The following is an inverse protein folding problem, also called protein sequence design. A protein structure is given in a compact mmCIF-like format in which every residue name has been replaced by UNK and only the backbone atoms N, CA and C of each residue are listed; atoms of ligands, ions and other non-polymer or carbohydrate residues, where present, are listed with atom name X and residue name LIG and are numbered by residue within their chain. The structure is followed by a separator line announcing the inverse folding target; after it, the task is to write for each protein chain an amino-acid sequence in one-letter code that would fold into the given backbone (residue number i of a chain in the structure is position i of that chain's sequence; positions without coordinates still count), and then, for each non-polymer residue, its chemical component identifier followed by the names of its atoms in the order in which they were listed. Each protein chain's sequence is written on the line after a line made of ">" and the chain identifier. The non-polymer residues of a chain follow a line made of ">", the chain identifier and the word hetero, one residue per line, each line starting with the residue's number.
data_IF_043872626414
#
_entry.id   IF_043872626414
#
_cell.length_a   1.000
_cell.length_b   1.000
_cell.length_c   1.000
_cell.angle_alpha   90.00
_cell.angle_beta   90.00
_cell.angle_gamma   90.00
#
_symmetry.space_group_name_H-M   'P 1'
#
loop_
_entity.id
_entity.type
_entity.pdbx_description
1 polymer ?
2 non-polymer ?
3 non-polymer ?
4 non-polymer ?
5 water ?
#
# COMPACT_ATOMS: atom_id res chain seq x y z
N UNK A 7 14.94 -15.03 8.54
CA UNK A 7 14.56 -13.74 9.21
C UNK A 7 13.91 -12.76 8.22
N UNK A 8 13.13 -13.29 7.28
CA UNK A 8 12.28 -12.46 6.42
C UNK A 8 11.25 -11.79 7.30
N UNK A 9 10.95 -10.53 6.99
CA UNK A 9 10.00 -9.74 7.77
C UNK A 9 8.57 -9.96 7.26
N UNK A 10 7.80 -10.72 8.02
CA UNK A 10 6.46 -11.14 7.64
C UNK A 10 5.46 -10.61 8.67
N UNK A 11 4.41 -9.99 8.15
CA UNK A 11 3.32 -9.48 8.96
C UNK A 11 2.02 -10.17 8.56
N UNK A 12 1.26 -10.60 9.55
CA UNK A 12 0.00 -11.30 9.33
C UNK A 12 -1.09 -10.67 10.18
N UNK A 13 -2.25 -10.49 9.56
CA UNK A 13 -3.41 -9.87 10.18
C UNK A 13 -4.68 -10.61 9.79
N UNK A 14 -5.50 -10.89 10.79
CA UNK A 14 -6.90 -11.28 10.60
C UNK A 14 -7.80 -10.23 11.25
N UNK A 15 -8.76 -9.72 10.50
CA UNK A 15 -9.60 -8.59 10.90
C UNK A 15 -11.04 -8.87 10.47
N UNK A 16 -11.96 -8.85 11.40
CA UNK A 16 -13.34 -9.16 11.09
C UNK A 16 -14.27 -8.24 11.82
N UNK A 17 -15.34 -7.88 11.12
CA UNK A 17 -16.38 -7.07 11.68
C UNK A 17 -17.69 -7.68 11.22
N UNK A 18 -18.79 -7.00 11.54
CA UNK A 18 -20.09 -7.45 11.02
C UNK A 18 -20.22 -7.29 9.49
N UNK A 19 -19.36 -6.45 8.91
CA UNK A 19 -19.43 -6.12 7.47
C UNK A 19 -18.46 -6.90 6.59
N UNK A 20 -17.29 -7.24 7.13
CA UNK A 20 -16.20 -7.79 6.31
C UNK A 20 -15.38 -8.83 7.09
N UNK A 21 -14.63 -9.64 6.34
CA UNK A 21 -13.69 -10.58 6.91
C UNK A 21 -12.44 -10.53 6.06
N UNK A 22 -11.30 -10.22 6.68
CA UNK A 22 -10.06 -9.98 5.96
C UNK A 22 -8.90 -10.73 6.60
N UNK A 23 -8.08 -11.33 5.74
CA UNK A 23 -6.82 -11.98 6.11
C UNK A 23 -5.72 -11.45 5.20
N UNK A 24 -4.61 -11.02 5.79
CA UNK A 24 -3.46 -10.49 5.05
C UNK A 24 -2.16 -11.13 5.57
N UNK A 25 -1.27 -11.51 4.66
CA UNK A 25 0.10 -11.91 5.00
C UNK A 25 1.01 -11.22 4.00
N UNK A 26 1.94 -10.40 4.49
CA UNK A 26 2.89 -9.70 3.62
C UNK A 26 4.31 -9.99 4.07
N UNK A 27 5.15 -10.33 3.10
CA UNK A 27 6.60 -10.51 3.32
C UNK A 27 7.31 -9.33 2.68
N UNK A 28 8.00 -8.54 3.50
CA UNK A 28 8.73 -7.35 3.00
C UNK A 28 9.94 -7.74 2.16
N UNK A 29 10.44 -8.94 2.42
CA UNK A 29 11.66 -9.50 1.79
C UNK A 29 11.28 -10.61 0.80
N UNK A 30 10.19 -10.37 0.09
CA UNK A 30 9.61 -11.34 -0.79
C UNK A 30 10.27 -11.45 -2.14
N UNK A 31 9.61 -12.21 -3.00
CA UNK A 31 10.00 -12.42 -4.39
C UNK A 31 8.83 -12.14 -5.34
N UNK A 32 7.94 -11.27 -4.91
CA UNK A 32 6.81 -10.84 -5.74
C UNK A 32 5.71 -11.86 -5.91
N UNK A 33 5.51 -12.72 -4.92
CA UNK A 33 4.44 -13.70 -4.98
C UNK A 33 3.11 -12.97 -4.81
N UNK A 34 2.27 -13.06 -5.83
CA UNK A 34 1.00 -12.38 -5.83
C UNK A 34 -0.17 -13.34 -5.57
N UNK A 35 -0.94 -13.06 -4.53
CA UNK A 35 -1.98 -13.98 -4.10
C UNK A 35 -3.09 -13.20 -3.41
N UNK A 36 -3.73 -12.32 -4.17
CA UNK A 36 -4.77 -11.42 -3.66
C UNK A 36 -6.13 -11.70 -4.25
N UNK A 37 -7.10 -11.92 -3.35
CA UNK A 37 -8.50 -12.11 -3.72
C UNK A 37 -9.39 -11.41 -2.70
N UNK A 38 -9.84 -10.21 -3.06
CA UNK A 38 -10.56 -9.30 -2.17
C UNK A 38 -12.05 -9.25 -2.41
N UNK A 39 -12.53 -9.87 -3.49
CA UNK A 39 -13.91 -9.65 -3.95
C UNK A 39 -14.11 -8.41 -4.80
N UNK A 40 -13.02 -7.68 -5.02
CA UNK A 40 -12.99 -6.46 -5.83
C UNK A 40 -11.92 -6.67 -6.91
N UNK A 41 -12.33 -7.10 -8.11
CA UNK A 41 -11.33 -7.45 -9.13
C UNK A 41 -10.31 -6.38 -9.46
N UNK A 42 -10.73 -5.12 -9.50
CA UNK A 42 -9.76 -4.09 -9.86
C UNK A 42 -8.71 -3.90 -8.75
N UNK A 43 -9.16 -3.97 -7.51
CA UNK A 43 -8.26 -3.90 -6.39
C UNK A 43 -7.28 -5.08 -6.41
N UNK A 44 -7.76 -6.27 -6.75
CA UNK A 44 -6.87 -7.41 -6.89
C UNK A 44 -5.76 -7.10 -7.92
N UNK A 45 -6.15 -6.50 -9.04
CA UNK A 45 -5.21 -6.15 -10.11
C UNK A 45 -4.14 -5.16 -9.57
N UNK A 46 -4.59 -4.20 -8.77
CA UNK A 46 -3.68 -3.21 -8.17
C UNK A 46 -2.74 -3.87 -7.14
N UNK A 47 -3.29 -4.80 -6.35
CA UNK A 47 -2.46 -5.52 -5.37
C UNK A 47 -1.43 -6.40 -6.06
N UNK A 48 -1.77 -6.88 -7.26
CA UNK A 48 -0.80 -7.65 -8.04
C UNK A 48 0.36 -6.76 -8.46
N UNK A 49 0.09 -5.49 -8.73
CA UNK A 49 1.18 -4.54 -9.06
C UNK A 49 2.10 -4.33 -7.87
N UNK A 50 1.50 -4.26 -6.70
CA UNK A 50 2.26 -4.11 -5.48
C UNK A 50 3.28 -5.26 -5.33
N UNK A 51 2.84 -6.48 -5.61
CA UNK A 51 3.73 -7.63 -5.55
C UNK A 51 4.77 -7.61 -6.68
N UNK A 52 4.31 -7.39 -7.90
CA UNK A 52 5.14 -7.47 -9.11
C UNK A 52 6.23 -6.41 -9.14
N UNK A 53 5.88 -5.21 -8.71
CA UNK A 53 6.84 -4.09 -8.77
C UNK A 53 7.51 -3.75 -7.46
N UNK A 54 6.89 -4.18 -6.38
CA UNK A 54 7.49 -3.99 -5.06
C UNK A 54 8.32 -5.17 -4.61
N UNK A 55 8.09 -6.33 -5.23
CA UNK A 55 8.66 -7.62 -4.82
C UNK A 55 8.21 -8.11 -3.45
N UNK A 56 7.14 -7.53 -2.93
CA UNK A 56 6.50 -8.03 -1.74
C UNK A 56 5.82 -9.33 -2.08
N UNK A 57 5.80 -10.26 -1.13
CA UNK A 57 4.85 -11.35 -1.23
C UNK A 57 3.57 -10.86 -0.57
N UNK A 58 2.48 -10.90 -1.34
CA UNK A 58 1.21 -10.33 -0.94
C UNK A 58 0.13 -11.39 -1.01
N UNK A 59 -0.39 -11.74 0.17
CA UNK A 59 -1.48 -12.67 0.32
C UNK A 59 -2.63 -11.94 1.00
N UNK A 60 -3.75 -11.84 0.28
CA UNK A 60 -4.93 -11.19 0.79
C UNK A 60 -6.14 -12.03 0.44
N UNK A 61 -6.98 -12.24 1.44
CA UNK A 61 -8.31 -12.78 1.26
C UNK A 61 -9.30 -11.88 1.95
N UNK A 62 -10.35 -11.49 1.24
CA UNK A 62 -11.42 -10.73 1.86
C UNK A 62 -12.76 -11.11 1.30
N UNK A 63 -13.75 -11.01 2.16
CA UNK A 63 -15.17 -11.09 1.81
C UNK A 63 -15.86 -9.96 2.53
N UNK A 64 -17.04 -9.59 2.06
CA UNK A 64 -17.74 -8.50 2.66
C UNK A 64 -18.98 -8.11 1.91
N UNK A 65 -19.54 -7.00 2.35
CA UNK A 65 -20.86 -6.54 1.94
C UNK A 65 -20.88 -5.74 0.63
N UNK A 66 -20.34 -6.33 -0.42
CA UNK A 66 -20.22 -5.69 -1.71
C UNK A 66 -21.56 -5.36 -2.37
N UNK A 67 -22.63 -6.00 -1.93
CA UNK A 67 -23.99 -5.63 -2.38
C UNK A 67 -24.42 -4.23 -1.91
N UNK A 68 -23.86 -3.75 -0.82
CA UNK A 68 -24.05 -2.37 -0.39
C UNK A 68 -23.17 -1.44 -1.22
N UNK A 69 -21.89 -1.76 -1.25
CA UNK A 69 -20.92 -1.22 -2.21
C UNK A 69 -19.55 -1.79 -1.83
N UNK A 70 -18.53 -1.45 -2.59
CA UNK A 70 -17.21 -2.00 -2.33
C UNK A 70 -16.51 -1.30 -1.18
N UNK A 71 -17.09 -0.22 -0.68
CA UNK A 71 -16.41 0.63 0.29
C UNK A 71 -15.88 -0.07 1.52
N UNK A 72 -16.73 -0.81 2.22
CA UNK A 72 -16.30 -1.37 3.51
C UNK A 72 -15.15 -2.38 3.28
N UNK A 73 -15.31 -3.22 2.27
CA UNK A 73 -14.26 -4.18 1.93
C UNK A 73 -12.94 -3.47 1.61
N UNK A 74 -13.01 -2.47 0.75
CA UNK A 74 -11.83 -1.74 0.31
C UNK A 74 -11.10 -1.13 1.52
N UNK A 75 -11.86 -0.49 2.39
CA UNK A 75 -11.32 0.14 3.59
C UNK A 75 -10.67 -0.90 4.51
N UNK A 76 -11.37 -1.98 4.73
CA UNK A 76 -10.94 -2.97 5.70
C UNK A 76 -9.71 -3.75 5.21
N UNK A 77 -9.64 -3.99 3.90
CA UNK A 77 -8.43 -4.55 3.29
C UNK A 77 -7.26 -3.60 3.52
N UNK A 78 -7.47 -2.32 3.24
CA UNK A 78 -6.41 -1.32 3.42
C UNK A 78 -5.94 -1.23 4.87
N UNK A 79 -6.89 -1.19 5.80
CA UNK A 79 -6.52 -1.14 7.23
C UNK A 79 -5.65 -2.35 7.61
N UNK A 80 -6.06 -3.52 7.16
CA UNK A 80 -5.35 -4.75 7.48
C UNK A 80 -3.96 -4.79 6.84
N UNK A 81 -3.85 -4.33 5.60
CA UNK A 81 -2.54 -4.25 4.95
C UNK A 81 -1.63 -3.32 5.74
N UNK A 82 -2.16 -2.17 6.14
CA UNK A 82 -1.34 -1.22 6.91
C UNK A 82 -0.84 -1.84 8.21
N UNK A 83 -1.70 -2.56 8.90
CA UNK A 83 -1.30 -3.24 10.16
C UNK A 83 -0.24 -4.30 9.87
N UNK A 84 -0.43 -5.06 8.78
CA UNK A 84 0.53 -6.08 8.40
C UNK A 84 1.92 -5.48 8.14
N UNK A 85 1.94 -4.34 7.46
CA UNK A 85 3.19 -3.62 7.20
C UNK A 85 3.84 -3.18 8.50
N UNK A 86 3.04 -2.60 9.39
CA UNK A 86 3.54 -2.18 10.71
C UNK A 86 4.18 -3.34 11.47
N UNK A 87 3.49 -4.48 11.49
CA UNK A 87 3.98 -5.67 12.19
C UNK A 87 5.29 -6.15 11.58
N UNK A 88 5.31 -6.24 10.26
CA UNK A 88 6.51 -6.71 9.56
C UNK A 88 7.70 -5.78 9.79
N UNK A 89 7.44 -4.48 9.84
CA UNK A 89 8.52 -3.49 9.98
C UNK A 89 9.19 -3.46 11.36
N UNK A 90 8.43 -3.79 12.40
CA UNK A 90 8.97 -3.79 13.77
C UNK A 90 9.57 -2.45 14.16
N UNK A 91 10.80 -2.47 14.72
CA UNK A 91 11.44 -1.22 15.18
C UNK A 91 12.08 -0.40 14.06
N UNK A 92 12.04 -0.92 12.83
CA UNK A 92 12.47 -0.21 11.62
C UNK A 92 14.01 -0.01 11.66
N UNK A 93 14.74 -0.94 12.29
CA UNK A 93 16.22 -0.85 12.34
C UNK A 93 16.85 -1.17 11.00
N UNK A 94 17.79 -0.33 10.59
CA UNK A 94 18.65 -0.62 9.43
C UNK A 94 18.06 -0.39 8.05
N UNK A 95 16.87 0.21 8.00
CA UNK A 95 16.16 0.39 6.72
C UNK A 95 16.42 1.76 6.12
N UNK A 96 16.15 1.84 4.82
CA UNK A 96 16.25 3.12 4.11
C UNK A 96 15.27 4.16 4.68
N UNK A 97 14.07 3.69 5.05
CA UNK A 97 13.00 4.47 5.70
C UNK A 97 12.19 5.31 4.72
N UNK A 98 12.90 6.05 3.86
CA UNK A 98 12.32 6.90 2.85
C UNK A 98 12.31 6.21 1.49
N UNK A 99 11.25 6.43 0.73
CA UNK A 99 11.15 6.00 -0.66
C UNK A 99 10.60 7.10 -1.53
N UNK A 100 11.02 7.12 -2.79
CA UNK A 100 10.68 8.20 -3.70
C UNK A 100 10.75 7.67 -5.10
N UNK A 101 9.63 7.66 -5.82
CA UNK A 101 9.64 7.20 -7.19
C UNK A 101 8.52 7.81 -8.01
N UNK A 102 8.86 8.14 -9.26
CA UNK A 102 7.86 8.58 -10.25
C UNK A 102 7.78 7.53 -11.35
N UNK A 103 6.58 6.98 -11.58
CA UNK A 103 6.38 5.93 -12.57
C UNK A 103 5.27 6.34 -13.53
N UNK A 104 5.45 6.05 -14.82
CA UNK A 104 4.40 6.22 -15.78
C UNK A 104 3.60 4.95 -16.06
N UNK A 105 2.43 5.13 -16.66
CA UNK A 105 1.77 4.12 -17.46
C UNK A 105 1.24 4.92 -18.64
N UNK A 106 1.92 4.77 -19.77
CA UNK A 106 1.62 5.54 -20.98
C UNK A 106 1.57 7.03 -20.63
N UNK A 107 0.44 7.68 -20.85
CA UNK A 107 0.33 9.12 -20.65
C UNK A 107 0.27 9.53 -19.19
N UNK A 108 -0.03 8.58 -18.31
CA UNK A 108 -0.10 8.88 -16.87
C UNK A 108 1.27 8.88 -16.24
N UNK A 109 1.48 9.75 -15.25
CA UNK A 109 2.76 9.88 -14.56
C UNK A 109 2.47 10.29 -13.12
N UNK A 110 2.87 9.44 -12.18
CA UNK A 110 2.54 9.63 -10.76
C UNK A 110 3.83 9.60 -9.93
N UNK A 111 4.01 10.63 -9.12
CA UNK A 111 5.12 10.73 -8.17
C UNK A 111 4.65 10.35 -6.77
N UNK A 112 5.29 9.32 -6.21
CA UNK A 112 5.03 8.88 -4.84
C UNK A 112 6.27 9.04 -3.99
N UNK A 113 6.09 9.70 -2.86
CA UNK A 113 7.13 9.90 -1.87
C UNK A 113 6.59 9.45 -0.51
N UNK A 114 7.37 8.65 0.22
CA UNK A 114 6.90 8.18 1.51
C UNK A 114 8.03 8.06 2.52
N UNK A 115 7.64 8.13 3.78
CA UNK A 115 8.55 8.03 4.90
C UNK A 115 7.88 7.10 5.90
N UNK A 116 8.53 6.01 6.24
CA UNK A 116 8.05 5.06 7.26
C UNK A 116 8.34 5.63 8.66
N UNK A 117 7.66 6.73 8.96
CA UNK A 117 7.96 7.60 10.09
C UNK A 117 7.31 7.18 11.41
N UNK A 118 6.24 6.41 11.31
CA UNK A 118 5.33 6.17 12.41
C UNK A 118 4.20 7.18 12.55
N UNK A 119 4.23 8.24 11.76
CA UNK A 119 3.21 9.29 11.84
C UNK A 119 2.32 9.24 10.60
N UNK A 120 1.03 8.88 10.75
CA UNK A 120 0.21 8.80 9.55
C UNK A 120 -0.07 10.16 8.91
N UNK A 121 0.09 10.24 7.59
CA UNK A 121 -0.31 11.41 6.82
C UNK A 121 -0.46 10.97 5.38
N UNK A 122 -1.57 11.39 4.76
CA UNK A 122 -1.75 11.26 3.31
C UNK A 122 -1.91 12.61 2.64
N UNK A 123 -1.02 12.89 1.71
CA UNK A 123 -1.20 13.95 0.76
C UNK A 123 -1.53 13.30 -0.57
N UNK A 124 -2.66 13.69 -1.14
CA UNK A 124 -3.19 13.03 -2.33
C UNK A 124 -3.86 14.03 -3.23
N UNK A 125 -3.45 14.10 -4.49
CA UNK A 125 -4.08 15.05 -5.40
C UNK A 125 -4.55 14.46 -6.71
N UNK A 126 -4.73 13.14 -6.75
CA UNK A 126 -5.19 12.53 -8.00
C UNK A 126 -6.53 13.13 -8.41
N UNK A 127 -6.70 13.30 -9.70
CA UNK A 127 -7.96 13.73 -10.30
C UNK A 127 -8.31 12.70 -11.37
N UNK A 128 -9.13 11.76 -10.95
CA UNK A 128 -9.44 10.60 -11.77
C UNK A 128 -10.73 10.93 -12.53
N UNK A 129 -10.69 11.00 -13.87
CA UNK A 129 -11.77 11.68 -14.59
C UNK A 129 -13.03 10.88 -14.83
N UNK A 130 -13.06 9.62 -14.44
CA UNK A 130 -14.27 8.81 -14.52
C UNK A 130 -14.59 8.21 -13.17
N UNK A 131 -15.88 7.88 -12.98
CA UNK A 131 -16.37 7.42 -11.69
C UNK A 131 -16.21 5.93 -11.41
N UNK A 132 -16.14 5.16 -12.48
CA UNK A 132 -16.00 3.70 -12.42
C UNK A 132 -14.95 3.20 -13.40
N UNK A 133 -14.03 2.39 -12.86
CA UNK A 133 -13.10 1.60 -13.66
C UNK A 133 -13.57 0.15 -13.50
N UNK A 134 -14.10 -0.40 -14.58
CA UNK A 134 -14.86 -1.63 -14.45
C UNK A 134 -16.02 -1.35 -13.51
N UNK A 135 -16.12 -2.16 -12.44
CA UNK A 135 -17.13 -1.92 -11.41
C UNK A 135 -16.58 -1.18 -10.18
N UNK A 136 -15.32 -0.76 -10.26
CA UNK A 136 -14.62 -0.14 -9.11
C UNK A 136 -14.80 1.38 -9.06
N UNK A 137 -15.37 1.83 -7.94
CA UNK A 137 -15.62 3.24 -7.66
C UNK A 137 -14.28 3.93 -7.43
N UNK A 138 -13.97 4.91 -8.28
CA UNK A 138 -12.65 5.52 -8.25
C UNK A 138 -12.40 6.40 -7.02
N UNK A 139 -13.45 6.75 -6.28
CA UNK A 139 -13.24 7.42 -4.97
C UNK A 139 -12.51 6.51 -3.98
N UNK A 140 -12.59 5.21 -4.20
CA UNK A 140 -12.03 4.26 -3.25
C UNK A 140 -10.51 4.19 -3.24
N UNK A 141 -9.88 4.74 -4.27
CA UNK A 141 -8.42 4.79 -4.32
C UNK A 141 -7.89 5.64 -3.18
N UNK A 142 -8.42 6.85 -3.04
CA UNK A 142 -7.97 7.73 -1.96
C UNK A 142 -8.20 7.06 -0.59
N UNK A 143 -9.36 6.44 -0.44
CA UNK A 143 -9.69 5.79 0.83
C UNK A 143 -8.74 4.63 1.13
N UNK A 144 -8.38 3.88 0.10
CA UNK A 144 -7.44 2.78 0.26
C UNK A 144 -6.13 3.32 0.87
N UNK A 145 -5.56 4.35 0.25
CA UNK A 145 -4.29 4.87 0.75
C UNK A 145 -4.44 5.54 2.11
N UNK A 146 -5.55 6.23 2.34
CA UNK A 146 -5.73 6.88 3.64
C UNK A 146 -5.77 5.86 4.79
N UNK A 147 -6.56 4.82 4.59
CA UNK A 147 -6.69 3.78 5.60
C UNK A 147 -5.36 3.05 5.83
N UNK A 148 -4.65 2.75 4.74
CA UNK A 148 -3.35 2.08 4.83
C UNK A 148 -2.35 2.92 5.63
N UNK A 149 -2.29 4.23 5.37
CA UNK A 149 -1.32 5.06 6.12
C UNK A 149 -1.69 5.13 7.60
N UNK A 150 -2.99 5.10 7.89
CA UNK A 150 -3.45 5.27 9.26
C UNK A 150 -3.02 4.11 10.14
N UNK A 151 -3.05 2.89 9.62
CA UNK A 151 -2.63 1.75 10.45
C UNK A 151 -1.14 1.41 10.31
N UNK A 152 -0.51 1.76 9.20
CA UNK A 152 0.91 1.52 9.03
C UNK A 152 1.80 2.56 9.74
N UNK A 153 1.27 3.76 9.98
CA UNK A 153 2.11 4.87 10.47
C UNK A 153 3.12 5.32 9.41
N UNK A 154 2.59 5.65 8.27
CA UNK A 154 3.33 6.08 7.09
C UNK A 154 2.98 7.52 6.72
N UNK A 155 3.98 8.30 6.36
CA UNK A 155 3.82 9.58 5.69
C UNK A 155 3.88 9.31 4.20
N UNK A 156 2.80 9.63 3.49
CA UNK A 156 2.67 9.27 2.08
C UNK A 156 2.15 10.45 1.28
N UNK A 157 2.86 10.79 0.21
CA UNK A 157 2.44 11.80 -0.76
C UNK A 157 2.32 11.18 -2.13
N UNK A 158 1.15 11.38 -2.74
CA UNK A 158 0.81 10.90 -4.08
C UNK A 158 0.44 12.12 -4.94
N UNK A 159 1.22 12.34 -5.99
CA UNK A 159 1.08 13.52 -6.82
C UNK A 159 0.92 13.14 -8.30
N UNK A 160 -0.20 13.55 -8.86
CA UNK A 160 -0.50 13.31 -10.27
C UNK A 160 0.21 14.37 -11.11
N UNK A 161 1.17 13.92 -11.90
CA UNK A 161 1.92 14.83 -12.80
C UNK A 161 1.32 14.89 -14.21
N UNK A 162 0.69 13.80 -14.63
CA UNK A 162 0.04 13.72 -15.94
C UNK A 162 -0.92 12.53 -15.89
N UNK A 163 -1.87 12.50 -16.82
CA UNK A 163 -2.74 11.35 -16.98
C UNK A 163 -4.12 11.74 -17.43
N UNK A 164 -4.71 10.85 -18.21
CA UNK A 164 -6.08 11.01 -18.73
C UNK A 164 -6.95 9.76 -18.52
N UNK A 165 -6.37 8.59 -18.75
CA UNK A 165 -7.09 7.33 -18.59
C UNK A 165 -7.11 6.93 -17.12
N UNK A 166 -8.30 6.69 -16.58
CA UNK A 166 -8.43 6.42 -15.14
C UNK A 166 -7.70 5.18 -14.69
N UNK A 167 -7.79 4.12 -15.47
CA UNK A 167 -7.07 2.87 -15.16
C UNK A 167 -5.55 3.15 -15.15
N UNK A 168 -5.08 3.91 -16.14
CA UNK A 168 -3.65 4.25 -16.17
C UNK A 168 -3.24 5.06 -14.94
N UNK A 169 -4.04 6.06 -14.59
CA UNK A 169 -3.70 6.91 -13.45
C UNK A 169 -3.58 6.07 -12.16
N UNK A 170 -4.56 5.20 -11.92
CA UNK A 170 -4.57 4.42 -10.68
C UNK A 170 -3.44 3.39 -10.72
N UNK A 171 -3.27 2.71 -11.83
CA UNK A 171 -2.23 1.68 -11.95
C UNK A 171 -0.82 2.28 -11.79
N UNK A 172 -0.57 3.41 -12.46
CA UNK A 172 0.71 4.09 -12.30
C UNK A 172 0.97 4.46 -10.84
N UNK A 173 -0.09 4.87 -10.13
CA UNK A 173 0.01 5.16 -8.70
C UNK A 173 0.47 3.94 -7.91
N UNK A 174 -0.13 2.78 -8.19
CA UNK A 174 0.30 1.57 -7.49
C UNK A 174 1.71 1.13 -7.86
N UNK A 175 2.11 1.33 -9.12
CA UNK A 175 3.46 1.01 -9.53
C UNK A 175 4.48 1.89 -8.81
N UNK A 176 4.20 3.18 -8.75
CA UNK A 176 5.09 4.13 -8.10
C UNK A 176 5.14 3.87 -6.59
N UNK A 177 3.97 3.67 -6.01
CA UNK A 177 3.88 3.32 -4.59
C UNK A 177 4.67 2.05 -4.27
N UNK A 178 4.52 1.03 -5.10
CA UNK A 178 5.20 -0.26 -4.85
C UNK A 178 6.72 -0.08 -4.85
N UNK A 179 7.20 0.70 -5.81
CA UNK A 179 8.64 0.93 -5.94
C UNK A 179 9.15 1.84 -4.82
N UNK A 180 8.38 2.86 -4.43
CA UNK A 180 8.78 3.71 -3.30
C UNK A 180 8.80 2.90 -1.99
N UNK A 181 7.79 2.07 -1.81
CA UNK A 181 7.69 1.24 -0.60
C UNK A 181 8.81 0.19 -0.56
N UNK A 182 9.10 -0.42 -1.70
CA UNK A 182 10.25 -1.33 -1.78
C UNK A 182 11.54 -0.63 -1.32
N UNK A 183 11.79 0.55 -1.86
CA UNK A 183 12.96 1.31 -1.47
C UNK A 183 13.00 1.56 0.04
N UNK A 184 11.90 2.06 0.56
CA UNK A 184 11.85 2.44 1.97
C UNK A 184 12.06 1.27 2.92
N UNK A 185 11.52 0.11 2.54
CA UNK A 185 11.60 -1.09 3.38
C UNK A 185 12.92 -1.83 3.28
N UNK A 186 13.66 -1.61 2.20
CA UNK A 186 14.93 -2.30 1.99
C UNK A 186 16.00 -1.81 2.96
N UNK A 187 16.96 -2.69 3.16
CA UNK A 187 18.10 -2.43 4.03
C UNK A 187 18.94 -1.29 3.45
N UNK A 188 19.32 -0.37 4.33
CA UNK A 188 20.30 0.67 3.99
C UNK A 188 21.68 0.00 4.20
N UNK A 189 22.49 -0.14 3.14
CA UNK A 189 23.76 -0.90 3.29
C UNK A 189 24.80 -0.24 4.20
N UNK A 190 24.61 1.03 4.55
CA UNK A 190 25.55 1.75 5.41
C UNK A 190 25.09 1.96 6.83
N UNK A 191 23.84 1.60 7.11
CA UNK A 191 23.23 2.07 8.37
C UNK A 191 23.79 1.41 9.57
N UNK A 192 24.18 0.17 9.35
CA UNK A 192 24.82 -0.62 10.37
C UNK A 192 23.80 -1.03 11.40
N UNK A 193 22.57 -1.24 10.95
CA UNK A 193 21.47 -1.59 11.85
C UNK A 193 20.93 -0.54 12.82
N UNK A 194 21.39 0.72 12.71
CA UNK A 194 20.85 1.78 13.57
C UNK A 194 19.43 2.22 13.13
N UNK A 195 18.69 2.76 14.09
CA UNK A 195 17.36 3.33 13.79
C UNK A 195 17.56 4.64 13.03
N UNK A 196 16.92 4.80 11.86
CA UNK A 196 17.14 5.98 11.02
C UNK A 196 16.28 7.17 11.43
N UNK A 197 16.60 7.69 12.61
CA UNK A 197 15.93 8.85 13.18
C UNK A 197 16.83 9.50 14.20
N UNK A 198 16.95 10.82 14.10
CA UNK A 198 17.73 11.62 15.05
C UNK A 198 17.15 11.58 16.46
N UNK A 199 15.86 11.27 16.61
CA UNK A 199 15.28 11.18 17.96
C UNK A 199 15.41 9.79 18.63
N UNK A 200 15.96 8.82 17.90
CA UNK A 200 16.35 7.53 18.48
C UNK A 200 15.33 6.41 18.41
N UNK A 201 14.15 6.72 17.86
CA UNK A 201 13.03 5.80 17.81
C UNK A 201 12.08 6.23 16.68
N UNK A 202 11.41 5.24 16.10
CA UNK A 202 10.31 5.46 15.16
C UNK A 202 9.12 4.69 15.71
N UNK A 203 7.99 5.37 15.87
CA UNK A 203 6.86 4.80 16.57
C UNK A 203 5.56 5.34 15.99
N UNK A 204 4.52 4.51 15.98
CA UNK A 204 3.16 4.95 15.63
C UNK A 204 2.45 5.66 16.82
N UNK A 205 3.16 5.77 17.95
CA UNK A 205 2.69 6.52 19.12
C UNK A 205 3.62 7.62 19.59
#
# INVERSE_FOLDING_TARGET
>A
MASPIESARIGEVKRETKQTNVSVKINLDGHGVSDSSTGIPFLDHMLDQLASHGLFDVHVRATGDTHIDDHHTNEDVALAIGTALLKALGERKGINRFGDFTAPLDEALIHVSLDLSGRPYLGYNLEIPTQRVGTYDTQLVEHFFQSLVNTSGMTLHIRQLAGKNSHHIIEATFKAFARALRQATESDPRRGGTIPSSKGVLSRS
#
